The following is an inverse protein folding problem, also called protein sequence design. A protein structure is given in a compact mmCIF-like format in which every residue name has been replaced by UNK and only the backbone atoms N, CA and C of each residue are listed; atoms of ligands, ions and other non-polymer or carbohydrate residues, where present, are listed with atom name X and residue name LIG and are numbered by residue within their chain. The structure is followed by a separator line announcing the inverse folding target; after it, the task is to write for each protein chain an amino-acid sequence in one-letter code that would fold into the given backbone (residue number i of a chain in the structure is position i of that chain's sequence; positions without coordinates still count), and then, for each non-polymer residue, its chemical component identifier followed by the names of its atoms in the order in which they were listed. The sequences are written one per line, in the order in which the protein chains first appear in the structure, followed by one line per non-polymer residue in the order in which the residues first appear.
data_IF_798623402613
#
_entry.id   IF_798623402613
#
_cell.length_a   1.000
_cell.length_b   1.000
_cell.length_c   1.000
_cell.angle_alpha   90.00
_cell.angle_beta   90.00
_cell.angle_gamma   90.00
#
_symmetry.space_group_name_H-M   'P 1'
#
loop_
_entity.id
_entity.type
_entity.pdbx_description
1 polymer ?
#
# COMPACT_ATOMS: atom_id res chain seq x y z
N UNK A 1 -14.93 34.04 4.92
CA UNK A 1 -15.32 33.06 4.24
C UNK A 1 -13.80 32.09 3.43
N UNK A 2 -13.31 31.13 4.77
CA UNK A 2 -12.21 30.30 4.27
C UNK A 2 -12.46 28.91 2.98
N UNK A 3 -12.22 28.72 2.09
CA UNK A 3 -12.71 27.88 0.60
C UNK A 3 -11.97 26.75 1.42
N UNK A 4 -13.14 25.54 1.79
CA UNK A 4 -12.16 24.68 2.01
C UNK A 4 -12.13 23.41 1.22
N UNK A 5 -10.41 23.99 0.77
CA UNK A 5 -10.35 23.20 -0.84
C UNK A 5 -8.79 23.24 -1.06
N UNK A 6 -7.99 22.69 0.29
CA UNK A 6 -6.81 22.15 -0.21
C UNK A 6 -7.05 20.34 0.69
N UNK A 7 -7.44 19.61 0.39
CA UNK A 7 -7.40 18.21 0.16
C UNK A 7 -5.96 18.01 -0.73
N UNK A 8 -5.16 18.72 -0.36
CA UNK A 8 -3.88 17.67 -0.30
C UNK A 8 -3.63 17.08 1.15
N UNK A 9 -4.53 15.76 1.30
CA UNK A 9 -4.62 14.56 1.94
C UNK A 9 -3.24 14.04 0.90
N UNK A 10 -2.45 13.75 1.28
CA UNK A 10 -0.98 12.75 0.28
C UNK A 10 -1.63 11.54 -0.14
N UNK A 11 -2.53 11.12 -0.61
CA UNK A 11 -2.37 10.51 -1.74
C UNK A 11 -1.20 9.65 -2.09
N UNK A 12 -1.37 8.62 -1.41
CA UNK A 12 0.31 7.99 -1.76
C UNK A 12 0.00 6.21 -2.02
N UNK A 13 0.67 5.63 -2.93
CA UNK A 13 0.39 4.60 -3.45
C UNK A 13 1.67 3.50 -3.13
N UNK A 14 1.16 2.98 -2.46
CA UNK A 14 2.77 1.69 -2.07
C UNK A 14 2.61 0.82 -3.05
N UNK A 15 3.58 0.32 -3.59
CA UNK A 15 3.47 -1.27 -4.50
C UNK A 15 4.46 -2.07 -3.83
N UNK A 16 4.02 -3.39 -3.99
CA UNK A 16 4.90 -4.54 -3.54
C UNK A 16 4.48 -5.89 -3.93
N UNK A 17 5.58 -6.55 -5.17
CA UNK A 17 5.49 -7.77 -5.47
C UNK A 17 5.90 -8.93 -5.38
N UNK A 18 5.54 -10.16 -5.38
CA UNK A 18 6.66 -11.40 -4.94
C UNK A 18 5.84 -12.42 -6.48
N UNK A 19 6.48 -13.13 -6.85
CA UNK A 19 6.56 -14.65 -7.70
C UNK A 19 6.00 -15.58 -6.68
N UNK A 20 5.01 -16.51 -6.76
CA UNK A 20 4.93 -17.67 -6.28
C UNK A 20 4.93 -19.06 -7.18
N UNK A 21 5.01 -19.89 -6.61
CA UNK A 21 5.29 -21.18 -7.18
C UNK A 21 3.93 -22.19 -7.69
N UNK A 22 3.24 -21.32 -6.73
CA UNK A 22 1.45 -22.06 -7.16
C UNK A 22 0.36 -21.43 -7.07
N UNK A 23 -0.76 -21.73 -7.17
CA UNK A 23 -1.59 -20.77 -7.47
C UNK A 23 -2.09 -21.24 -6.15
N UNK A 24 -2.58 -21.74 -5.42
CA UNK A 24 -2.62 -22.21 -3.76
C UNK A 24 -1.79 -20.89 -3.35
N UNK A 25 -0.94 -20.42 -3.38
CA UNK A 25 0.02 -19.40 -2.44
C UNK A 25 -0.47 -17.91 -2.76
N UNK A 26 -1.32 -17.75 -3.38
CA UNK A 26 -1.68 -16.52 -4.04
C UNK A 26 -2.28 -15.72 -3.57
N UNK A 27 -3.57 -16.45 -2.21
CA UNK A 27 -4.47 -15.43 -1.58
C UNK A 27 -3.03 -14.73 -0.08
N UNK A 28 -2.32 -16.01 0.40
CA UNK A 28 -1.50 -15.80 1.20
C UNK A 28 -0.53 -14.48 1.02
N UNK A 29 -0.45 -14.60 -0.21
CA UNK A 29 1.00 -13.76 -0.46
C UNK A 29 0.39 -12.21 -0.82
N UNK A 30 -0.99 -12.27 -1.45
CA UNK A 30 -2.21 -11.01 -1.57
C UNK A 30 -2.12 -10.20 0.30
N UNK A 31 -2.40 -10.80 1.05
CA UNK A 31 -2.74 -10.40 2.53
C UNK A 31 -0.98 -10.21 2.57
N UNK A 32 0.01 -10.93 2.75
CA UNK A 32 0.82 -10.32 3.14
C UNK A 32 2.18 -9.43 2.44
N UNK A 33 1.60 -8.91 1.21
CA UNK A 33 1.93 -7.85 0.52
C UNK A 33 0.95 -6.71 0.69
N UNK A 34 0.00 -6.49 1.12
CA UNK A 34 -0.86 -5.46 1.69
C UNK A 34 -0.27 -5.08 3.10
N UNK A 35 0.28 -6.01 3.45
CA UNK A 35 0.43 -6.30 5.37
C UNK A 35 1.36 -5.16 5.17
N UNK A 36 2.93 -5.30 4.08
CA UNK A 36 3.82 -5.04 3.88
C UNK A 36 3.66 -3.66 3.74
N UNK A 37 2.41 -3.75 2.38
CA UNK A 37 2.73 -1.76 2.13
C UNK A 37 1.96 -0.90 3.51
N UNK A 38 1.02 -1.17 4.10
CA UNK A 38 0.48 -0.43 5.00
C UNK A 38 1.51 -0.44 6.50
N UNK A 39 2.16 -1.22 6.92
CA UNK A 39 4.02 -1.15 7.34
C UNK A 39 4.37 0.10 7.06
N UNK A 40 4.83 -0.08 5.40
CA UNK A 40 5.77 1.41 5.15
C UNK A 40 5.10 2.58 5.31
N UNK A 41 3.27 2.31 5.11
CA UNK A 41 2.52 3.87 5.17
C UNK A 41 2.60 4.36 6.68
N UNK A 42 2.41 3.18 7.43
CA UNK A 42 2.82 3.34 9.03
C UNK A 42 4.03 4.56 9.68
N UNK A 43 5.18 3.82 8.80
CA UNK A 43 6.14 4.40 9.33
C UNK A 43 6.43 5.43 8.42
N UNK A 44 6.40 5.54 7.23
CA UNK A 44 6.23 7.15 6.43
C UNK A 44 5.55 7.84 7.31
N UNK A 45 4.15 7.39 7.91
CA UNK A 45 3.39 8.84 8.40
C UNK A 45 4.23 9.14 10.16
N UNK A 46 4.74 8.41 10.34
CA UNK A 46 5.32 8.63 12.19
C UNK A 46 6.67 9.67 11.45
N UNK A 47 7.73 9.21 10.49
CA UNK A 47 8.51 10.12 9.86
C UNK A 47 8.14 11.30 9.63
N UNK A 48 7.28 11.67 8.83
CA UNK A 48 7.04 13.10 8.53
C UNK A 48 6.11 13.94 10.25
N UNK A 49 5.49 12.74 10.97
CA UNK A 49 4.92 13.55 12.12
C UNK A 49 6.04 13.75 13.04
N UNK A 50 7.31 13.48 13.11
CA UNK A 50 8.54 13.61 13.31
C UNK A 50 9.20 14.53 12.47
N UNK A 51 9.44 14.88 11.29
CA UNK A 51 9.91 16.04 10.75
C UNK A 51 8.45 17.39 10.64
N UNK A 52 7.38 16.86 10.91
CA UNK A 52 6.18 18.31 10.95
C UNK A 52 5.99 19.06 12.28
N UNK A 53 6.07 17.97 13.20
CA UNK A 53 5.31 18.04 14.02
C UNK A 53 3.85 17.55 14.84
N UNK A 54 2.75 17.87 13.26
CA UNK A 54 1.71 17.11 13.19
C UNK A 54 1.71 15.69 12.73
N UNK A 55 0.78 14.58 13.85
CA UNK A 55 0.46 13.33 13.68
C UNK A 55 -0.35 12.85 12.51
N UNK A 56 0.11 12.18 12.19
CA UNK A 56 -0.10 11.66 10.82
C UNK A 56 -0.65 10.04 10.75
N UNK A 57 -2.12 9.85 10.33
CA UNK A 57 -2.60 8.97 10.32
C UNK A 57 -2.64 8.14 8.48
N UNK A 58 -2.48 6.84 8.15
CA UNK A 58 -2.69 6.32 7.21
C UNK A 58 -3.94 5.91 7.23
N UNK A 59 -4.86 6.05 5.84
CA UNK A 59 -5.93 5.24 6.19
C UNK A 59 -5.45 4.97 4.33
N UNK A 60 -5.97 3.64 4.92
CA UNK A 60 -6.35 2.46 3.09
C UNK A 60 -7.28 2.90 2.46
N UNK A 61 -7.61 3.89 1.44
CA UNK A 61 -8.98 4.27 0.75
C UNK A 61 -8.98 3.14 -0.77
N UNK A 62 -7.72 2.32 -1.06
CA UNK A 62 -8.13 1.56 -2.12
C UNK A 62 -6.63 0.49 -1.78
N UNK A 63 -7.57 -0.99 -2.53
CA UNK A 63 -6.46 -2.20 -2.95
C UNK A 63 -6.86 -2.47 -4.64
N UNK A 64 -5.56 -2.25 -4.98
CA UNK A 64 -5.59 -3.08 -6.15
C UNK A 64 -4.37 -4.09 -6.44
N UNK A 65 -5.39 -5.15 -6.99
CA UNK A 65 -4.36 -6.58 -6.93
C UNK A 65 -4.05 -7.02 -8.44
N UNK A 66 -3.23 -8.03 -9.30
CA UNK A 66 -2.51 -8.30 -9.91
C UNK A 66 -1.82 -9.72 -10.19
N UNK A 67 -2.21 -10.69 -10.74
CA UNK A 67 -1.34 -11.75 -10.99
C UNK A 67 -1.37 -12.27 -12.55
N UNK A 68 0.18 -11.99 -12.46
CA UNK A 68 0.07 -12.59 -14.03
C UNK A 68 1.11 -14.14 -13.97
N UNK A 69 0.41 -15.24 -14.77
CA UNK A 69 1.49 -16.08 -14.90
C UNK A 69 2.15 -16.33 -15.51
N UNK A 70 3.75 -16.29 -15.31
CA UNK A 70 4.85 -16.29 -15.93
C UNK A 70 4.86 -17.64 -16.71
N UNK A 71 5.12 -17.54 -18.23
CA UNK A 71 5.40 -18.28 -18.79
C UNK A 71 6.43 -19.71 -18.99
N UNK A 72 6.91 -19.60 -17.64
CA UNK A 72 8.58 -20.45 -17.12
C UNK A 72 7.65 -21.68 -16.90
N UNK A 73 8.42 -22.84 -16.77
CA UNK A 73 8.16 -24.04 -16.07
C UNK A 73 9.43 -24.02 -15.19
N UNK A 74 9.22 -24.30 -13.99
CA UNK A 74 8.07 -24.68 -13.78
C UNK A 74 6.96 -23.73 -13.75
N UNK A 75 5.43 -23.48 -13.39
CA UNK A 75 4.52 -22.57 -13.66
C UNK A 75 4.35 -21.52 -12.39
N UNK A 76 5.30 -20.52 -12.53
CA UNK A 76 5.13 -19.24 -11.13
C UNK A 76 4.22 -18.52 -11.71
N UNK A 77 3.35 -18.15 -10.51
CA UNK A 77 2.50 -16.81 -10.89
C UNK A 77 3.17 -15.20 -10.30
N UNK A 78 3.42 -14.02 -10.81
CA UNK A 78 3.88 -12.90 -10.41
C UNK A 78 2.36 -12.45 -9.97
N UNK A 79 2.02 -11.75 -8.28
CA UNK A 79 1.34 -11.26 -7.69
C UNK A 79 2.21 -9.81 -7.18
N UNK A 80 1.55 -8.90 -7.48
CA UNK A 80 1.52 -7.24 -7.58
C UNK A 80 0.31 -6.68 -6.52
N UNK A 81 0.68 -6.17 -5.92
CA UNK A 81 0.07 -5.22 -5.02
C UNK A 81 0.25 -3.96 -4.73
N UNK A 82 -1.18 -2.90 -5.03
CA UNK A 82 -0.88 -1.70 -5.10
C UNK A 82 -1.89 -1.00 -3.82
N UNK A 83 -1.76 -0.48 -2.84
CA UNK A 83 -2.25 -0.41 -1.23
C UNK A 83 -2.21 1.25 -1.58
N UNK A 84 -3.17 2.00 -2.20
CA UNK A 84 -3.47 3.55 -2.12
C UNK A 84 -4.37 3.68 -0.44
N UNK A 85 -2.81 4.68 -0.26
CA UNK A 85 -3.06 5.04 1.43
C UNK A 85 -3.57 6.62 1.11
N UNK A 86 -4.39 7.24 2.10
CA UNK A 86 -4.36 8.62 2.32
C UNK A 86 -3.90 8.87 3.87
N UNK A 87 -2.88 10.48 3.88
CA UNK A 87 -2.18 10.37 5.31
C UNK A 87 -3.37 11.68 5.65
N UNK A 88 -3.92 11.63 6.57
CA UNK A 88 -4.58 12.73 7.32
C UNK A 88 -3.56 13.49 8.36
N UNK A 89 -3.50 14.48 8.79
CA UNK A 89 -3.34 15.09 9.83
C UNK A 89 -4.48 14.91 10.94
N UNK A 90 -4.36 14.20 12.50
CA UNK A 90 -4.76 14.26 13.29
C UNK A 90 -4.50 15.13 14.66
N UNK A 91 -5.60 16.16 14.66
CA UNK A 91 -5.20 17.11 16.01
C UNK A 91 -5.03 16.50 17.19
#
# INVERSE_FOLDING_TARGET
MSSPTSLHDDVVAYAATRTVSSSAEIPDSVEALVEQCQERARTAAAEETTLTGETYAPTVVGIDHTIVPLLAAPIEYLVSVVVTIEFRAIL
#
